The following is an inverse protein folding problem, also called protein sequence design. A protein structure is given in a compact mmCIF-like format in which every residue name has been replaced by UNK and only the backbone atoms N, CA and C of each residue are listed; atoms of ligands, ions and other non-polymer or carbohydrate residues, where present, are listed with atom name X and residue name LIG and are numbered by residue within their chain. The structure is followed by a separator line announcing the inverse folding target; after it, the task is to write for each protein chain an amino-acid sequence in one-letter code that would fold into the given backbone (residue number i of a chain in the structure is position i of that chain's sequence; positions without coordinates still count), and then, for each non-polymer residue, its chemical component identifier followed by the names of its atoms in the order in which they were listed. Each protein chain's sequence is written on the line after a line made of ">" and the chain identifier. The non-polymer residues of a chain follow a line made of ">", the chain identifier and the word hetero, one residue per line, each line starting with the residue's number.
data_IF_821538628056
#
_entry.id   IF_821538628056
#
_cell.length_a   1.000
_cell.length_b   1.000
_cell.length_c   1.000
_cell.angle_alpha   90.00
_cell.angle_beta   90.00
_cell.angle_gamma   90.00
#
_symmetry.space_group_name_H-M   'P 1'
#
loop_
_entity.id
_entity.type
_entity.pdbx_description
1 polymer ?
#
# COMPACT_ATOMS: atom_id res chain seq x y z
N UNK A 1 -8.78 16.19 19.32
CA UNK A 1 -8.19 16.95 17.99
C UNK A 1 -9.02 16.65 17.00
N UNK A 2 -9.21 18.05 15.96
CA UNK A 2 -9.88 17.73 14.53
C UNK A 2 -8.70 17.31 13.83
N UNK A 3 -8.60 16.88 13.04
CA UNK A 3 -7.83 15.96 11.63
C UNK A 3 -8.21 16.30 10.42
N UNK A 4 -7.76 16.67 9.68
CA UNK A 4 -7.71 17.42 8.79
C UNK A 4 -6.79 16.19 7.30
N UNK A 5 -7.37 15.37 6.85
CA UNK A 5 -6.63 14.39 5.89
C UNK A 5 -7.28 14.19 4.14
N UNK A 6 -5.84 15.30 3.98
CA UNK A 6 -6.31 15.64 2.10
C UNK A 6 -6.06 14.52 0.98
N UNK A 7 -6.74 14.15 0.22
CA UNK A 7 -5.98 13.01 -0.27
C UNK A 7 -6.55 13.31 -1.65
N UNK A 8 -5.83 12.74 -3.14
CA UNK A 8 -6.38 12.37 -4.60
C UNK A 8 -6.80 11.04 -4.56
N UNK A 9 -6.25 9.93 -3.68
CA UNK A 9 -6.85 8.61 -3.68
C UNK A 9 -7.39 8.32 -2.65
N UNK A 10 -9.00 7.73 -2.95
CA UNK A 10 -9.77 7.15 -1.99
C UNK A 10 -11.25 6.42 -3.20
N UNK A 11 -12.05 6.13 -2.37
CA UNK A 11 -12.81 5.17 -2.97
C UNK A 11 -13.11 5.61 -3.85
N UNK A 12 -13.85 5.28 -5.23
CA UNK A 12 -13.74 3.56 -5.58
C UNK A 12 -12.84 2.99 -5.76
N UNK A 13 -11.33 3.47 -5.58
CA UNK A 13 -9.91 3.18 -5.68
C UNK A 13 -9.53 1.86 -4.84
N UNK A 14 -9.25 0.71 -4.92
CA UNK A 14 -8.54 -0.47 -4.47
C UNK A 14 -7.29 -0.42 -4.17
N UNK A 15 -6.45 0.14 -3.82
CA UNK A 15 -4.97 0.07 -3.21
C UNK A 15 -4.98 0.14 -1.80
N UNK A 16 -3.69 0.23 -1.23
CA UNK A 16 -2.83 0.24 -0.48
C UNK A 16 -3.25 1.51 0.05
N UNK A 17 -2.93 2.75 -0.18
CA UNK A 17 -2.48 3.92 0.27
C UNK A 17 -4.44 4.48 0.48
N UNK A 18 -5.09 3.95 -0.67
CA UNK A 18 -7.16 3.86 0.15
C UNK A 18 -7.80 3.28 1.21
N UNK A 19 -6.78 1.72 1.38
CA UNK A 19 -6.85 1.29 2.43
C UNK A 19 -6.39 1.71 4.04
N UNK A 20 -4.78 2.13 4.33
CA UNK A 20 -4.27 2.61 5.03
C UNK A 20 -5.40 3.94 5.44
N UNK A 21 -5.31 5.21 4.55
CA UNK A 21 -6.44 6.18 5.37
C UNK A 21 -7.24 5.92 5.99
N UNK A 22 -8.45 4.56 5.01
CA UNK A 22 -9.61 4.82 5.65
C UNK A 22 -9.50 4.08 7.03
N UNK A 23 -8.77 3.06 7.37
CA UNK A 23 -8.17 2.66 8.51
C UNK A 23 -8.10 3.16 9.47
N UNK A 24 -7.01 4.16 9.10
CA UNK A 24 -6.52 5.56 9.90
C UNK A 24 -7.11 6.34 10.56
N UNK A 25 -8.61 6.82 9.71
CA UNK A 25 -9.61 7.26 9.64
C UNK A 25 -10.59 6.99 10.73
N UNK A 26 -10.81 5.83 10.27
CA UNK A 26 -11.91 5.18 11.30
C UNK A 26 -11.12 5.10 13.05
N UNK A 27 -10.02 4.10 12.63
CA UNK A 27 -9.28 4.26 14.28
C UNK A 27 -9.11 5.44 15.20
N UNK A 28 -8.96 6.49 13.59
CA UNK A 28 -8.80 8.14 14.73
C UNK A 28 -10.28 8.38 15.70
N UNK A 29 -11.44 8.27 14.56
CA UNK A 29 -12.89 8.48 14.99
C UNK A 29 -12.67 7.26 16.60
N UNK A 30 -12.57 6.01 16.46
CA UNK A 30 -12.53 5.66 17.60
C UNK A 30 -11.83 5.98 19.14
N UNK A 31 -10.51 6.58 18.40
CA UNK A 31 -10.12 6.96 19.27
C UNK A 31 -10.54 8.88 19.75
N UNK A 32 -11.18 8.95 19.69
CA UNK A 32 -12.48 10.01 20.17
C UNK A 32 -11.69 11.74 18.98
N UNK A 33 -10.93 11.42 18.24
CA UNK A 33 -10.86 12.36 17.40
C UNK A 33 -11.66 12.16 15.95
N UNK A 34 -11.94 14.07 15.72
CA UNK A 34 -12.60 14.79 15.12
C UNK A 34 -11.85 14.26 13.25
N UNK A 35 -12.42 13.99 12.49
CA UNK A 35 -11.47 13.52 11.14
C UNK A 35 -12.30 14.06 10.07
N UNK A 36 -11.93 14.80 9.23
CA UNK A 36 -12.40 15.56 8.20
C UNK A 36 -11.52 14.51 6.74
N UNK A 37 -12.24 14.28 5.87
CA UNK A 37 -11.24 13.58 4.88
C UNK A 37 -11.63 14.54 3.67
N UNK A 38 -10.74 15.12 2.99
CA UNK A 38 -10.99 15.59 1.70
C UNK A 38 -10.80 15.04 0.70
N UNK A 39 -11.28 14.48 -0.03
CA UNK A 39 -11.39 13.31 -1.44
C UNK A 39 -11.72 13.74 -2.59
N UNK A 40 -11.38 12.88 -3.40
CA UNK A 40 -11.91 13.59 -4.98
C UNK A 40 -13.92 13.51 -5.05
N UNK A 41 -14.00 12.39 -4.05
CA UNK A 41 -16.06 12.31 -4.28
C UNK A 41 -16.31 13.71 -3.84
N UNK A 42 -15.19 14.67 -3.38
CA UNK A 42 -16.14 16.01 -3.15
C UNK A 42 -16.00 16.98 -4.00
N UNK A 43 -15.44 16.04 -5.19
CA UNK A 43 -15.04 17.55 -6.38
C UNK A 43 -15.41 16.95 -7.85
N UNK A 44 -16.13 17.89 -8.75
CA UNK A 44 -16.00 17.34 -10.13
C UNK A 44 -14.65 16.86 -10.55
N UNK A 45 -14.06 16.03 -11.13
CA UNK A 45 -13.23 14.67 -11.24
C UNK A 45 -13.18 14.45 -12.76
N UNK A 46 -11.89 14.15 -13.62
CA UNK A 46 -11.78 13.47 -14.85
C UNK A 46 -10.57 12.04 -14.35
N UNK A 47 -10.66 11.28 -15.63
CA UNK A 47 -9.92 9.96 -14.93
C UNK A 47 -8.34 10.87 -15.54
N UNK A 48 -7.31 9.62 -14.86
CA UNK A 48 -6.03 10.17 -14.47
C UNK A 48 -5.54 9.24 -16.30
N UNK A 49 -4.73 9.80 -17.26
CA UNK A 49 -4.93 9.19 -18.15
C UNK A 49 -4.24 7.79 -18.42
N UNK A 50 -3.48 8.20 -17.78
CA UNK A 50 -2.26 6.14 -17.66
C UNK A 50 -3.19 5.48 -16.49
N UNK A 51 -4.28 5.71 -15.89
CA UNK A 51 -4.63 5.29 -14.72
C UNK A 51 -6.08 5.37 -14.51
N UNK A 52 -7.28 5.18 -15.38
CA UNK A 52 -8.66 5.77 -15.48
C UNK A 52 -9.69 5.19 -14.04
N UNK A 53 -9.16 4.48 -13.36
CA UNK A 53 -10.09 4.32 -12.30
C UNK A 53 -9.24 5.13 -10.71
N UNK A 54 -8.05 6.24 -11.31
CA UNK A 54 -7.26 7.33 -10.63
C UNK A 54 -8.12 8.73 -10.74
N UNK A 55 -9.35 8.95 -9.93
CA UNK A 55 -10.06 10.45 -10.47
C UNK A 55 -9.21 11.40 -9.89
N UNK A 56 -8.73 12.48 -10.79
CA UNK A 56 -8.46 13.62 -10.51
C UNK A 56 -9.36 14.63 -10.64
N UNK A 57 -9.45 15.65 -9.54
CA UNK A 57 -10.22 16.60 -9.01
C UNK A 57 -9.72 17.85 -9.82
N UNK A 58 -10.74 18.47 -10.49
CA UNK A 58 -10.55 19.23 -11.21
C UNK A 58 -11.16 20.86 -10.62
N UNK A 59 -9.72 21.84 -10.71
CA UNK A 59 -9.61 23.38 -9.98
C UNK A 59 -10.56 22.69 -8.56
N UNK A 60 -9.33 22.21 -7.39
CA UNK A 60 -9.87 21.84 -5.99
C UNK A 60 -9.54 23.02 -5.22
N UNK A 61 -9.18 24.13 -6.06
CA UNK A 61 -8.56 25.33 -4.65
C UNK A 61 -10.11 25.48 -3.91
N UNK A 62 -10.61 26.00 -4.41
CA UNK A 62 -11.62 26.86 -4.05
C UNK A 62 -12.54 26.40 -2.89
N UNK A 63 -13.13 24.58 -3.61
CA UNK A 63 -13.58 23.71 -2.63
C UNK A 63 -12.77 23.38 -1.40
N UNK A 64 -11.59 23.09 -1.72
CA UNK A 64 -10.69 22.50 -0.96
C UNK A 64 -10.19 23.59 0.77
N UNK A 65 -10.20 25.03 -0.10
CA UNK A 65 -10.41 25.95 1.06
C UNK A 65 -11.50 26.26 1.55
N UNK A 66 -12.93 25.62 1.17
CA UNK A 66 -14.14 26.00 2.11
C UNK A 66 -14.07 24.48 2.43
N UNK A 67 -13.59 23.29 2.88
CA UNK A 67 -13.83 22.50 3.34
C UNK A 67 -12.99 22.60 4.94
N UNK A 68 -11.84 22.81 4.92
CA UNK A 68 -11.29 23.23 5.85
C UNK A 68 -11.05 24.01 6.15
N UNK A 69 -11.54 25.68 5.85
CA UNK A 69 -12.21 26.61 7.03
C UNK A 69 -13.34 26.72 7.63
N UNK A 70 -14.10 25.84 6.94
CA UNK A 70 -15.58 25.32 8.06
C UNK A 70 -15.05 24.51 8.91
N UNK A 71 -14.42 23.50 8.92
CA UNK A 71 -14.01 22.21 10.28
C UNK A 71 -13.28 22.92 10.98
N UNK A 72 -11.91 23.63 9.92
CA UNK A 72 -10.76 24.37 11.51
C UNK A 72 -10.28 23.14 11.80
N UNK A 73 -9.17 22.83 11.01
CA UNK A 73 -8.53 21.62 11.91
C UNK A 73 -7.30 22.09 12.23
N UNK A 74 -7.43 21.25 13.63
CA UNK A 74 -5.76 21.59 14.25
C UNK A 74 -4.73 20.60 13.96
N UNK A 75 -4.98 19.85 13.41
CA UNK A 75 -3.77 19.44 13.04
C UNK A 75 -4.29 18.88 11.05
N UNK A 76 -3.44 18.74 9.81
CA UNK A 76 -3.06 18.56 8.52
C UNK A 76 -2.21 17.71 8.37
N UNK A 77 -2.48 17.04 7.70
CA UNK A 77 -1.97 15.39 6.86
C UNK A 77 -2.24 15.78 4.90
N UNK A 78 -1.63 15.74 4.67
CA UNK A 78 -1.46 15.49 2.75
C UNK A 78 -0.60 14.33 2.70
N UNK A 79 -1.90 13.28 2.27
CA UNK A 79 -1.44 12.27 2.09
C UNK A 79 -0.91 11.58 0.18
N UNK A 80 -1.41 12.72 -0.35
CA UNK A 80 -0.84 12.94 -1.61
C UNK A 80 -0.21 13.84 -2.41
N UNK A 81 -0.02 13.60 -3.87
CA UNK A 81 0.80 14.86 -4.20
C UNK A 81 0.07 15.44 -5.48
N UNK A 82 -0.95 14.66 -5.67
CA UNK A 82 -2.37 14.79 -6.25
C UNK A 82 -3.25 16.28 -6.60
N UNK A 83 -3.59 16.70 -7.65
CA UNK A 83 -4.38 18.20 -7.24
C UNK A 83 -5.10 18.82 -5.92
N UNK A 84 -5.44 17.36 -5.43
CA UNK A 84 -6.18 18.05 -3.82
C UNK A 84 -5.22 18.08 -2.78
N UNK A 85 -4.13 17.54 -2.94
CA UNK A 85 -2.58 17.21 -2.41
C UNK A 85 -1.92 18.77 -2.05
N UNK A 86 -2.06 19.49 -3.92
CA UNK A 86 -1.56 20.62 -3.80
C UNK A 86 -2.21 21.92 -3.36
N UNK A 87 -3.22 21.67 -3.57
CA UNK A 87 -4.72 23.03 -3.11
C UNK A 87 -4.31 22.63 -1.33
N UNK A 88 -4.37 21.46 -0.41
CA UNK A 88 -4.14 21.52 1.02
C UNK A 88 -3.03 22.02 1.05
N UNK A 89 -2.00 21.55 0.38
CA UNK A 89 -0.21 22.39 0.85
C UNK A 89 -0.60 23.56 0.58
N UNK A 90 -1.16 24.41 -0.61
CA UNK A 90 -1.44 25.58 -0.64
C UNK A 90 -2.16 26.66 -0.05
N UNK A 91 -3.24 25.93 0.46
CA UNK A 91 -4.18 26.32 2.03
C UNK A 91 -3.39 26.10 3.50
N UNK A 92 -2.30 25.44 3.77
CA UNK A 92 -1.79 25.68 4.62
C UNK A 92 -0.71 26.53 4.54
N UNK A 93 0.10 26.79 3.31
CA UNK A 93 0.94 27.40 3.44
C UNK A 93 0.82 29.12 3.59
N UNK A 94 -0.41 29.59 2.64
CA UNK A 94 -1.03 30.89 2.96
C UNK A 94 -1.40 30.92 4.02
N UNK A 95 -1.95 30.57 5.33
CA UNK A 95 -2.01 30.34 6.40
C UNK A 95 -0.58 30.04 7.85
N UNK A 96 0.53 29.76 7.03
CA UNK A 96 1.54 29.16 8.26
C UNK A 96 1.08 28.20 9.13
N UNK A 97 0.08 27.53 8.59
CA UNK A 97 -0.57 25.88 9.04
C UNK A 97 0.58 25.11 9.49
N UNK A 98 0.93 24.47 10.27
CA UNK A 98 2.21 23.30 10.05
C UNK A 98 1.31 21.97 9.63
N UNK A 99 2.06 21.41 8.57
CA UNK A 99 1.14 20.05 8.09
C UNK A 99 2.41 18.75 8.04
N UNK A 100 1.79 17.78 8.08
CA UNK A 100 2.56 16.35 7.41
C UNK A 100 2.26 15.82 6.28
N UNK A 101 2.46 15.23 5.81
CA UNK A 101 2.67 14.57 4.15
C UNK A 101 3.09 13.13 4.69
N UNK A 102 2.60 12.32 3.35
CA UNK A 102 3.19 10.68 3.43
C UNK A 102 3.88 10.24 1.86
N UNK A 103 4.93 9.70 2.14
CA UNK A 103 5.20 9.08 0.46
C UNK A 103 4.38 7.90 0.66
N UNK A 104 3.98 7.86 -0.29
CA UNK A 104 3.27 6.40 -0.34
C UNK A 104 3.47 5.61 -1.83
N UNK A 105 4.15 6.34 -2.71
CA UNK A 105 4.31 5.42 -3.82
C UNK A 105 5.40 5.93 -4.58
N UNK A 106 6.09 5.18 -4.87
CA UNK A 106 7.61 5.14 -5.65
C UNK A 106 7.29 5.88 -6.78
N UNK A 107 6.53 7.31 -7.43
CA UNK A 107 6.43 7.57 -8.85
C UNK A 107 7.83 7.41 -9.40
N UNK A 108 8.92 8.29 -8.85
CA UNK A 108 10.17 8.02 -10.00
C UNK A 108 10.55 7.17 -11.17
N UNK A 109 9.78 6.02 -10.28
CA UNK A 109 9.78 4.47 -10.89
C UNK A 109 8.93 4.29 -11.98
N UNK A 110 8.18 4.83 -11.29
CA UNK A 110 6.50 4.53 -12.04
C UNK A 110 6.54 5.36 -13.10
N UNK A 111 6.99 6.61 -13.07
CA UNK A 111 6.67 7.32 -14.32
C UNK A 111 8.21 6.71 -15.50
N UNK A 112 9.08 6.60 -15.04
CA UNK A 112 10.05 5.87 -15.97
C UNK A 112 9.50 4.94 -16.45
N UNK A 113 8.84 3.59 -16.12
CA UNK A 113 8.22 2.85 -17.11
C UNK A 113 7.63 3.10 -18.21
N UNK A 114 6.94 3.95 -17.69
CA UNK A 114 6.23 4.81 -18.99
C UNK A 114 6.34 6.07 -19.29
N UNK A 115 6.91 6.92 -19.71
CA UNK A 115 7.23 8.62 -20.09
C UNK A 115 8.98 8.26 -19.97
N UNK A 116 9.69 9.08 -21.20
CA UNK A 116 11.22 9.22 -20.77
C UNK A 116 10.98 10.24 -20.03
N UNK A 117 10.96 10.19 -19.04
CA UNK A 117 11.35 11.09 -17.83
C UNK A 117 12.40 11.15 -17.22
N UNK A 118 13.53 11.90 -17.11
CA UNK A 118 14.63 11.47 -15.97
C UNK A 118 13.81 11.47 -14.37
N UNK A 119 14.38 10.35 -13.82
CA UNK A 119 13.91 10.22 -12.79
C UNK A 119 13.90 11.35 -11.19
N UNK A 120 15.53 12.13 -12.16
CA UNK A 120 15.89 13.39 -11.11
C UNK A 120 15.11 14.85 -11.07
N UNK A 121 14.02 14.80 -12.22
CA UNK A 121 13.01 15.78 -12.52
C UNK A 121 11.86 15.22 -11.07
N UNK A 122 11.80 13.84 -11.11
CA UNK A 122 10.76 13.49 -10.56
C UNK A 122 10.73 13.43 -9.17
N UNK A 123 12.12 13.27 -8.93
CA UNK A 123 12.72 13.06 -7.51
C UNK A 123 12.71 15.05 -6.59
N UNK A 124 12.94 15.95 -7.80
CA UNK A 124 12.87 16.85 -7.62
C UNK A 124 11.76 17.68 -7.09
N UNK A 125 10.58 17.39 -7.64
CA UNK A 125 9.08 17.80 -7.37
C UNK A 125 8.55 16.96 -6.31
N UNK A 126 8.68 15.76 -6.34
CA UNK A 126 8.69 15.62 -4.67
C UNK A 126 9.15 16.08 -3.53
N UNK A 127 10.25 15.98 -3.76
CA UNK A 127 10.94 17.09 -2.59
C UNK A 127 11.03 18.44 -2.57
N UNK A 128 10.34 19.14 -3.50
CA UNK A 128 9.86 20.16 -3.26
C UNK A 128 8.29 20.39 -2.49
N UNK A 129 7.66 19.23 -3.17
CA UNK A 129 6.10 19.09 -2.61
C UNK A 129 6.15 18.91 -1.03
N UNK A 130 7.06 17.46 -0.16
CA UNK A 130 7.10 16.73 0.43
C UNK A 130 8.25 18.29 1.63
N UNK A 131 8.84 19.21 1.26
CA UNK A 131 9.79 19.65 1.93
C UNK A 131 9.42 21.02 2.68
N UNK A 132 7.56 21.77 2.29
CA UNK A 132 7.25 22.80 2.87
C UNK A 132 6.14 21.90 3.69
N UNK A 133 5.88 20.69 4.19
CA UNK A 133 5.58 19.86 5.58
C UNK A 133 6.72 19.92 6.59
N UNK A 134 6.12 19.76 7.86
CA UNK A 134 7.11 19.28 8.65
C UNK A 134 7.72 17.96 8.98
N UNK A 135 7.05 17.53 8.03
CA UNK A 135 7.52 15.59 8.29
C UNK A 135 6.85 15.01 7.58
N UNK A 136 7.45 14.41 6.55
CA UNK A 136 7.41 13.15 5.62
C UNK A 136 7.46 11.72 6.19
N UNK A 137 5.68 11.55 6.19
CA UNK A 137 5.60 9.62 6.84
C UNK A 137 5.69 8.79 6.01
N UNK A 138 6.79 7.54 6.16
CA UNK A 138 7.03 6.21 5.09
C UNK A 138 6.99 5.29 5.80
N UNK A 139 6.49 4.31 5.02
CA UNK A 139 5.81 2.81 5.67
C UNK A 139 7.28 2.30 6.51
N UNK A 140 8.18 2.48 5.89
CA UNK A 140 9.35 1.51 6.93
C UNK A 140 10.57 2.27 6.56
N UNK A 141 11.61 1.30 7.43
CA UNK A 141 12.83 2.15 7.86
C UNK A 141 13.48 2.07 6.62
N UNK A 142 13.77 1.54 5.41
CA UNK A 142 14.78 1.18 3.92
C UNK A 142 14.20 2.41 3.54
N UNK A 143 12.83 2.98 3.38
CA UNK A 143 12.37 4.04 2.72
C UNK A 143 12.41 5.65 3.77
N UNK A 144 12.52 5.42 5.17
CA UNK A 144 13.19 6.52 5.28
C UNK A 144 14.62 6.74 5.11
N UNK A 145 15.50 6.21 5.40
CA UNK A 145 16.53 6.39 4.89
C UNK A 145 16.82 6.53 3.69
N UNK A 146 16.78 6.09 2.82
CA UNK A 146 16.43 6.46 1.33
C UNK A 146 15.83 8.21 1.29
N UNK A 147 15.29 8.53 1.78
CA UNK A 147 14.11 9.74 1.57
C UNK A 147 15.07 10.45 2.02
N UNK A 148 15.91 10.35 3.73
CA UNK A 148 16.83 11.16 4.43
C UNK A 148 18.14 10.95 3.31
N UNK A 149 18.73 10.16 2.75
CA UNK A 149 19.75 10.49 1.58
C UNK A 149 18.92 11.35 0.62
N UNK A 150 18.45 11.27 -0.03
CA UNK A 150 17.25 12.08 -1.00
C UNK A 150 17.64 13.70 -0.76
N UNK A 151 17.57 14.16 0.73
CA UNK A 151 17.39 15.81 1.22
C UNK A 151 15.92 15.45 1.52
N UNK A 152 14.95 14.65 2.14
CA UNK A 152 13.91 14.33 2.40
C UNK A 152 14.06 15.73 3.56
N UNK A 153 12.79 16.35 4.24
CA UNK A 153 13.00 17.01 5.62
C UNK A 153 12.18 16.06 6.43
N UNK A 154 13.21 15.63 7.65
CA UNK A 154 12.47 14.88 8.74
C UNK A 154 11.57 13.55 8.09
N UNK A 155 11.66 12.45 7.38
CA UNK A 155 11.44 11.42 7.51
C UNK A 155 11.17 10.46 8.46
N UNK A 156 9.68 10.35 9.00
CA UNK A 156 9.73 9.25 9.89
C UNK A 156 8.77 7.99 9.97
N UNK A 157 8.88 7.12 10.42
CA UNK A 157 8.26 5.76 9.91
C UNK A 157 6.85 6.02 10.79
N UNK A 158 5.94 5.48 9.64
CA UNK A 158 4.58 5.37 9.62
C UNK A 158 4.10 4.15 9.22
N UNK A 159 4.06 2.82 10.40
CA UNK A 159 3.54 1.41 9.99
C UNK A 159 2.39 1.44 8.97
N UNK A 160 1.99 0.17 8.96
CA UNK A 160 0.63 -0.25 8.50
C UNK A 160 0.27 -1.74 9.27
N UNK A 161 -1.08 -1.58 9.54
CA UNK A 161 -1.78 -2.35 9.91
C UNK A 161 -2.53 -3.88 9.35
N UNK A 162 -2.57 -4.58 9.78
CA UNK A 162 -3.87 -5.92 9.06
C UNK A 162 -5.28 -6.06 10.01
N UNK A 163 -6.25 -6.40 9.38
CA UNK A 163 -7.25 -6.79 10.03
C UNK A 163 -7.28 -8.23 10.56
N UNK A 164 -6.61 -8.74 11.67
CA UNK A 164 -6.53 -10.04 12.10
C UNK A 164 -7.77 -11.01 12.39
N UNK A 165 -8.70 -10.02 12.63
CA UNK A 165 -9.95 -11.00 12.90
C UNK A 165 -10.69 -11.30 11.15
N UNK A 166 -10.62 -10.62 10.35
CA UNK A 166 -10.94 -10.86 9.03
C UNK A 166 -9.83 -12.01 8.49
N UNK A 167 -8.40 -11.65 8.60
CA UNK A 167 -7.58 -12.66 7.98
C UNK A 167 -6.76 -13.60 9.27
N UNK A 168 -7.77 -14.55 9.04
CA UNK A 168 -7.06 -15.56 10.19
C UNK A 168 -6.75 -16.82 9.63
N UNK A 169 -6.05 -17.90 10.05
CA UNK A 169 -6.05 -19.37 9.61
C UNK A 169 -7.00 -20.26 9.53
N UNK A 170 -7.82 -19.84 10.51
CA UNK A 170 -9.51 -20.60 10.29
C UNK A 170 -10.09 -20.67 9.44
N UNK A 171 -9.87 -19.58 8.38
CA UNK A 171 -10.63 -19.70 7.16
C UNK A 171 -10.41 -20.50 6.60
N UNK A 172 -9.20 -21.23 6.69
CA UNK A 172 -8.57 -22.27 5.72
C UNK A 172 -9.91 -23.16 5.10
N UNK A 173 -9.92 -23.57 3.41
CA UNK A 173 -10.43 -24.62 2.96
C UNK A 173 -9.83 -25.04 2.04
N UNK A 174 -10.45 -26.21 1.63
CA UNK A 174 -9.56 -26.98 0.22
C UNK A 174 -9.51 -26.19 -0.66
N UNK A 175 -8.85 -25.85 -0.84
CA UNK A 175 -8.05 -25.68 -2.89
C UNK A 175 -8.30 -26.18 -3.69
N UNK A 176 -9.01 -26.13 -5.20
CA UNK A 176 -9.07 -27.30 -6.08
C UNK A 176 -7.72 -27.52 -6.47
N UNK A 177 -7.30 -28.25 -7.31
CA UNK A 177 -6.36 -28.67 -7.67
C UNK A 177 -4.87 -29.47 -6.81
N UNK A 178 -3.39 -29.72 -7.47
CA UNK A 178 -2.55 -30.40 -6.13
C UNK A 178 -1.77 -29.51 -5.65
N UNK A 179 -1.74 -29.79 -4.41
CA UNK A 179 -0.30 -29.01 -3.93
C UNK A 179 0.74 -28.92 -4.40
N UNK A 180 2.17 -28.15 -3.92
CA UNK A 180 1.23 -26.83 -3.19
C UNK A 180 1.00 -25.77 -4.00
N UNK A 181 -0.05 -25.16 -3.31
CA UNK A 181 -0.84 -23.80 -3.43
C UNK A 181 -0.16 -22.59 -3.47
N UNK A 182 0.85 -22.09 -4.92
CA UNK A 182 1.37 -20.53 -5.09
C UNK A 182 0.39 -19.55 -4.77
N UNK A 183 0.47 -18.64 -4.43
CA UNK A 183 -0.87 -17.53 -4.81
C UNK A 183 -0.08 -16.32 -4.40
N UNK A 184 -0.30 -15.53 -5.78
CA UNK A 184 0.00 -14.21 -5.79
C UNK A 184 -1.66 -13.64 -5.70
N UNK A 185 -1.38 -12.27 -4.59
CA UNK A 185 -2.83 -11.30 -4.56
C UNK A 185 -2.28 -9.91 -4.58
N UNK A 186 -2.91 -9.18 -5.78
CA UNK A 186 -2.36 -7.41 -5.74
C UNK A 186 -3.02 -7.76 -7.29
N UNK A 187 -2.85 -6.45 -7.72
CA UNK A 187 -3.04 -5.67 -8.58
C UNK A 187 -2.15 -6.50 -10.22
N UNK A 188 -3.38 -6.89 -11.65
CA UNK A 188 -2.35 -7.39 -12.42
C UNK A 188 -1.73 -6.12 -13.42
N UNK A 189 -0.53 -6.21 -13.07
CA UNK A 189 -0.20 -4.91 -14.02
C UNK A 189 1.18 -5.16 -13.98
N UNK A 190 2.34 -4.75 -15.29
CA UNK A 190 2.88 -4.60 -15.17
C UNK A 190 4.29 -4.28 -14.46
N UNK A 191 4.12 -3.45 -13.44
CA UNK A 191 4.81 -2.80 -12.26
C UNK A 191 4.96 -3.76 -10.95
N UNK A 192 4.44 -4.85 -11.10
CA UNK A 192 3.93 -5.98 -10.02
C UNK A 192 4.89 -6.90 -10.68
N UNK A 193 5.73 -6.81 -11.43
CA UNK A 193 6.36 -8.22 -12.12
C UNK A 193 5.61 -9.66 -12.11
N UNK A 194 4.39 -9.32 -12.29
CA UNK A 194 3.54 -11.02 -12.51
C UNK A 194 4.13 -11.91 -12.81
N UNK A 195 4.75 -11.37 -14.39
CA UNK A 195 5.64 -12.46 -15.07
C UNK A 195 6.54 -13.64 -14.77
N UNK A 196 7.34 -13.09 -13.76
CA UNK A 196 8.23 -14.03 -12.18
C UNK A 196 7.33 -15.04 -11.89
N UNK A 197 6.05 -14.65 -11.26
CA UNK A 197 5.39 -15.42 -10.37
C UNK A 197 4.88 -16.81 -11.52
N UNK A 198 4.37 -16.44 -12.68
CA UNK A 198 3.90 -17.62 -13.87
C UNK A 198 5.11 -18.08 -14.16
N UNK A 199 6.32 -18.07 -14.59
CA UNK A 199 7.39 -18.37 -14.65
C UNK A 199 8.15 -19.32 -13.51
N UNK A 200 7.27 -19.90 -12.52
CA UNK A 200 7.89 -20.44 -11.36
C UNK A 200 7.16 -21.78 -11.53
N UNK A 201 8.51 -22.78 -11.34
CA UNK A 201 7.98 -24.38 -12.08
C UNK A 201 7.48 -24.84 -10.09
N UNK A 202 6.44 -25.74 -10.46
CA UNK A 202 5.74 -26.23 -9.55
C UNK A 202 4.89 -27.56 -9.60
N UNK A 203 4.68 -28.43 -9.19
CA UNK A 203 3.66 -29.63 -8.99
C UNK A 203 2.72 -29.12 -9.23
N UNK A 204 2.57 -27.77 -8.14
CA UNK A 204 0.84 -27.71 -7.47
C UNK A 204 0.55 -26.76 -8.19
N UNK A 205 -0.76 -26.02 -7.78
CA UNK A 205 -1.42 -24.87 -8.35
C UNK A 205 -0.91 -23.42 -8.45
N UNK A 206 -1.16 -22.89 -9.40
CA UNK A 206 -0.86 -21.05 -9.07
C UNK A 206 -2.15 -20.22 -8.99
N UNK A 207 -2.00 -19.57 -8.48
CA UNK A 207 -3.10 -18.68 -8.11
C UNK A 207 -3.12 -17.13 -7.72
N UNK A 208 -3.85 -16.75 -9.54
CA UNK A 208 -3.76 -15.48 -9.22
C UNK A 208 -5.06 -14.47 -8.58
N UNK A 209 -4.71 -13.91 -7.71
CA UNK A 209 -6.11 -13.46 -6.87
C UNK A 209 -5.99 -11.72 -6.73
N UNK A 210 -6.74 -11.14 -8.04
CA UNK A 210 -6.86 -9.79 -8.27
C UNK A 210 -7.52 -9.14 -9.61
N UNK A 211 -7.47 -7.95 -9.83
CA UNK A 211 -7.65 -7.44 -11.19
C UNK A 211 -6.70 -6.56 -11.92
N UNK A 212 -6.45 -6.01 -13.02
CA UNK A 212 -5.78 -5.33 -13.55
C UNK A 212 -5.39 -5.14 -14.98
N UNK A 213 -5.07 -3.98 -15.94
CA UNK A 213 -4.86 -4.36 -17.02
C UNK A 213 -4.33 -5.84 -18.07
N UNK A 214 -3.00 -6.20 -17.03
CA UNK A 214 -2.95 -7.56 -18.01
C UNK A 214 -3.83 -8.62 -17.66
N UNK A 215 -4.67 -8.49 -16.72
CA UNK A 215 -5.20 -9.68 -16.29
C UNK A 215 -6.18 -10.69 -17.27
N UNK A 216 -6.79 -10.36 -18.63
CA UNK A 216 -7.68 -10.78 -19.49
C UNK A 216 -5.89 -11.46 -20.49
N UNK A 217 -5.23 -10.97 -20.72
CA UNK A 217 -3.87 -11.40 -21.48
C UNK A 217 -3.79 -12.40 -20.92
N UNK A 218 -3.27 -11.74 -19.61
CA UNK A 218 -2.41 -12.84 -18.77
C UNK A 218 -3.31 -14.31 -18.41
N UNK A 219 -5.22 -14.43 -18.18
CA UNK A 219 -5.26 -15.37 -18.40
C UNK A 219 -5.40 -16.04 -19.77
N UNK A 220 -5.44 -15.30 -20.60
CA UNK A 220 -5.66 -16.31 -22.43
C UNK A 220 -4.24 -16.77 -22.54
N UNK A 221 -3.19 -16.45 -22.01
CA UNK A 221 -1.40 -17.41 -21.99
C UNK A 221 -1.08 -18.41 -20.96
N UNK A 222 -1.78 -17.83 -19.87
CA UNK A 222 -1.52 -19.30 -18.72
C UNK A 222 -2.90 -20.14 -18.83
N UNK A 223 -3.23 -20.97 -19.25
CA UNK A 223 -4.56 -21.32 -18.29
C UNK A 223 -4.36 -22.42 -17.98
N UNK A 224 -3.12 -22.59 -17.80
CA UNK A 224 -3.07 -23.93 -16.22
C UNK A 224 -2.65 -23.37 -15.10
N UNK A 225 -3.11 -21.65 -14.99
CA UNK A 225 -3.33 -21.05 -13.39
C UNK A 225 -4.42 -20.26 -13.51
N UNK A 226 -4.73 -20.44 -11.76
CA UNK A 226 -6.01 -20.04 -11.56
C UNK A 226 -6.01 -18.57 -11.42
N UNK A 227 -6.90 -18.13 -12.45
CA UNK A 227 -7.33 -16.30 -11.79
C UNK A 227 -8.31 -16.01 -11.34
N UNK A 228 -8.29 -16.20 -10.42
CA UNK A 228 -10.21 -16.19 -9.57
C UNK A 228 -10.48 -14.45 -10.15
N UNK A 229 -9.76 -13.59 -10.13
CA UNK A 229 -10.32 -11.80 -10.56
C UNK A 229 -10.50 -11.28 -9.17
N UNK A 230 -10.65 -10.55 -8.71
CA UNK A 230 -10.66 -9.58 -7.44
C UNK A 230 -11.45 -9.94 -6.61
N UNK A 231 -10.72 -10.30 -5.36
CA UNK A 231 -11.76 -10.85 -4.37
C UNK A 231 -11.72 -9.98 -2.87
N UNK A 232 -12.70 -9.78 -1.99
CA UNK A 232 -12.38 -9.18 -0.86
C UNK A 232 -13.40 -9.66 0.39
N UNK A 233 -12.97 -9.28 1.58
CA UNK A 233 -13.58 -9.74 2.51
C UNK A 233 -12.96 -11.43 3.10
N UNK A 234 -14.26 -12.11 3.64
CA UNK A 234 -14.01 -13.56 3.69
C UNK A 234 -13.78 -14.51 3.22
N UNK A 235 -14.01 -13.87 1.34
CA UNK A 235 -13.72 -14.71 0.30
C UNK A 235 -12.10 -14.85 0.14
N UNK A 236 -11.73 -13.48 -0.04
CA UNK A 236 -10.32 -13.06 -0.17
C UNK A 236 -9.54 -13.88 0.97
N UNK A 237 -10.14 -13.56 2.62
CA UNK A 237 -9.22 -14.55 3.71
C UNK A 237 -9.10 -16.14 3.55
N UNK A 238 -10.20 -16.39 3.11
CA UNK A 238 -10.21 -17.93 3.04
C UNK A 238 -9.04 -18.32 1.93
N UNK A 239 -9.38 -17.71 1.02
CA UNK A 239 -7.96 -18.01 -0.28
C UNK A 239 -6.68 -17.85 0.03
N UNK A 240 -5.98 -16.61 0.73
CA UNK A 240 -5.10 -16.62 1.63
C UNK A 240 -4.72 -17.70 2.83
N UNK A 241 -5.75 -17.74 3.78
CA UNK A 241 -5.70 -19.13 4.41
C UNK A 241 -5.38 -20.56 4.16
N UNK A 242 -5.69 -20.53 2.64
CA UNK A 242 -5.79 -21.84 2.34
C UNK A 242 -4.59 -21.85 1.34
N UNK A 243 -4.28 -21.19 0.67
CA UNK A 243 -2.63 -21.60 0.41
C UNK A 243 -1.81 -21.57 1.15
N UNK A 244 -0.27 -22.41 0.29
CA UNK A 244 0.83 -22.79 0.94
C UNK A 244 1.83 -21.75 1.04
N UNK A 245 2.02 -20.98 -0.03
CA UNK A 245 3.12 -20.33 0.17
C UNK A 245 2.28 -18.50 -0.64
N UNK A 246 2.60 -17.68 -0.01
CA UNK A 246 2.41 -16.20 -0.93
C UNK A 246 3.74 -15.79 -1.51
N UNK A 247 3.65 -15.65 -2.63
CA UNK A 247 4.47 -14.81 -3.81
C UNK A 247 4.39 -13.51 -3.84
N UNK A 248 5.54 -12.87 -3.62
CA UNK A 248 4.81 -11.69 -4.08
C UNK A 248 6.67 -10.97 -4.67
N UNK A 249 6.15 -10.76 -6.11
CA UNK A 249 7.08 -10.66 -7.53
C UNK A 249 7.75 -9.72 -7.30
N UNK A 250 6.79 -8.37 -6.47
CA UNK A 250 6.90 -7.10 -6.90
C UNK A 250 8.49 -6.16 -6.37
N UNK A 251 8.77 -5.30 -7.36
CA UNK A 251 10.09 -4.74 -6.92
C UNK A 251 10.00 -3.56 -6.79
N UNK A 252 8.98 -2.91 -6.32
CA UNK A 252 8.13 -1.50 -6.62
C UNK A 252 7.91 -0.93 -5.46
N UNK A 253 6.99 -2.03 -4.36
CA UNK A 253 6.67 -1.76 -3.37
C UNK A 253 7.14 -0.76 -2.45
N UNK A 254 6.28 -0.48 -1.76
CA UNK A 254 7.10 0.65 -0.42
C UNK A 254 6.98 -0.29 0.96
N UNK A 255 6.05 -0.71 0.94
CA UNK A 255 5.56 -1.44 2.15
C UNK A 255 4.98 -3.49 1.88
N UNK A 256 4.00 -3.21 0.91
CA UNK A 256 3.10 -4.38 0.21
C UNK A 256 2.05 -5.07 1.73
N UNK A 257 0.81 -4.15 1.85
CA UNK A 257 0.23 -4.32 3.12
C UNK A 257 -0.26 -5.73 3.13
N UNK A 258 -0.57 -6.25 1.30
CA UNK A 258 -0.34 -7.88 1.04
C UNK A 258 0.13 -8.74 1.59
N UNK A 259 1.40 -8.22 2.40
CA UNK A 259 2.16 -9.27 2.90
C UNK A 259 1.44 -9.75 4.25
N UNK A 260 1.13 -8.40 5.34
CA UNK A 260 0.76 -8.58 6.89
C UNK A 260 -0.72 -9.59 6.26
N UNK A 261 -1.33 -9.48 5.24
CA UNK A 261 -2.76 -10.28 5.16
C UNK A 261 -2.27 -11.82 4.95
N UNK A 262 -1.73 -11.88 4.31
CA UNK A 262 -1.14 -13.39 4.11
C UNK A 262 -0.34 -13.75 5.44
N UNK A 263 0.57 -12.87 6.12
CA UNK A 263 1.27 -13.54 7.39
C UNK A 263 0.14 -13.77 8.20
N UNK A 264 -1.16 -12.84 8.39
CA UNK A 264 -2.16 -12.80 9.25
C UNK A 264 -3.38 -14.25 9.11
N UNK A 265 -3.21 -15.05 7.86
CA UNK A 265 -3.38 -15.86 7.58
C UNK A 265 -2.75 -17.58 7.75
N UNK A 266 -1.74 -16.76 8.36
CA UNK A 266 -0.28 -17.82 8.72
C UNK A 266 0.13 -18.26 7.63
N UNK A 267 0.36 -17.52 6.52
CA UNK A 267 1.00 -17.80 5.13
C UNK A 267 2.42 -17.47 5.02
N UNK A 268 3.89 -18.23 5.08
CA UNK A 268 4.78 -17.80 4.72
C UNK A 268 5.01 -16.95 3.59
N UNK A 269 5.78 -16.44 3.46
CA UNK A 269 5.75 -15.20 2.30
C UNK A 269 7.49 -15.71 1.58
N UNK A 270 7.14 -15.38 0.09
CA UNK A 270 8.33 -16.31 -0.70
C UNK A 270 8.47 -14.70 -1.63
N UNK A 271 9.47 -13.90 -1.56
CA UNK A 271 9.72 -12.66 -2.15
C UNK A 271 11.15 -11.94 -2.83
N UNK A 272 11.08 -11.02 -4.28
CA UNK A 272 12.87 -10.45 -3.96
C UNK A 272 12.70 -9.49 -3.09
N UNK A 273 14.10 -9.72 -2.18
CA UNK A 273 14.97 -8.64 -1.43
C UNK A 273 14.59 -7.30 -1.74
N UNK A 274 13.07 -6.60 -2.17
CA UNK A 274 13.00 -5.42 -2.33
C UNK A 274 12.68 -4.48 -1.06
N UNK A 275 12.65 -3.06 -1.08
CA UNK A 275 12.33 -2.59 -0.08
C UNK A 275 10.87 -2.76 0.52
N UNK A 276 10.09 -3.39 0.72
CA UNK A 276 9.05 -3.68 1.44
C UNK A 276 8.94 -4.74 1.90
N UNK A 277 9.19 -5.74 1.29
CA UNK A 277 9.32 -7.19 2.15
C UNK A 277 10.88 -7.00 3.04
N UNK A 278 12.42 -6.70 3.04
CA UNK A 278 13.16 -6.18 3.68
C UNK A 278 12.58 -5.84 4.91
N UNK A 279 11.61 -5.18 4.91
CA UNK A 279 11.22 -4.44 6.25
C UNK A 279 10.18 -5.12 6.80
N UNK A 280 9.47 -5.98 6.24
CA UNK A 280 8.13 -6.34 6.70
C UNK A 280 8.13 -8.05 6.96
N UNK A 281 9.43 -8.78 6.24
CA UNK A 281 9.04 -10.16 6.27
C UNK A 281 10.72 -10.68 7.15
N UNK A 282 10.35 -11.46 8.30
CA UNK A 282 11.48 -12.11 8.98
C UNK A 282 12.26 -12.86 8.34
N UNK A 283 13.15 -12.83 7.76
CA UNK A 283 14.22 -13.78 6.73
C UNK A 283 14.31 -15.25 7.62
N UNK A 284 13.97 -16.24 7.14
CA UNK A 284 14.27 -17.63 7.42
C UNK A 284 12.83 -17.92 8.66
N UNK A 285 12.09 -17.25 9.12
CA UNK A 285 10.78 -17.07 10.63
C UNK A 285 9.73 -16.78 9.26
N UNK A 286 9.52 -15.64 8.67
CA UNK A 286 7.91 -15.59 8.55
C UNK A 286 8.16 -15.85 6.72
N UNK A 287 9.10 -15.50 6.00
CA UNK A 287 9.55 -15.81 4.68
C UNK A 287 10.88 -16.15 4.63
N UNK A 288 11.43 -15.95 2.87
CA UNK A 288 12.28 -16.15 2.64
C UNK A 288 12.48 -14.97 1.05
N UNK A 289 13.52 -14.40 1.13
CA UNK A 289 14.01 -13.04 0.59
C UNK A 289 14.93 -13.55 -0.20
N UNK A 290 14.95 -13.83 -1.39
CA UNK A 290 15.95 -14.60 -2.60
C UNK A 290 15.78 -13.58 -3.84
N UNK A 291 17.24 -13.19 -4.29
CA UNK A 291 17.49 -12.79 -5.74
C UNK A 291 16.64 -13.46 -7.32
N UNK A 292 16.69 -14.99 -6.56
CA UNK A 292 15.75 -16.53 -7.41
C UNK A 292 14.42 -16.40 -6.72
N UNK A 293 13.16 -16.31 -7.55
CA UNK A 293 12.14 -16.24 -6.95
C UNK A 293 11.86 -17.53 -6.64
N UNK A 294 12.77 -18.77 -6.80
CA UNK A 294 12.12 -19.87 -7.01
C UNK A 294 13.05 -20.63 -6.10
N UNK A 295 13.90 -20.06 -5.81
CA UNK A 295 14.58 -20.23 -4.33
C UNK A 295 13.91 -19.95 -3.42
N UNK A 296 13.63 -18.87 -3.28
CA UNK A 296 12.14 -18.29 -2.23
C UNK A 296 11.26 -18.87 -2.10
N UNK A 297 10.35 -19.47 -2.87
CA UNK A 297 9.52 -20.44 -2.62
C UNK A 297 9.84 -21.13 -2.20
N UNK A 298 10.49 -22.45 -2.57
CA UNK A 298 11.08 -23.63 -2.19
C UNK A 298 11.74 -23.73 -1.06
N UNK A 299 12.46 -22.38 -0.34
CA UNK A 299 12.58 -22.19 1.05
C UNK A 299 11.09 -22.03 2.36
N UNK A 300 10.36 -21.07 1.68
CA UNK A 300 9.32 -20.59 2.13
C UNK A 300 8.03 -21.88 2.07
N UNK A 301 8.20 -22.59 1.60
CA UNK A 301 7.51 -23.71 2.13
C UNK A 301 7.57 -25.18 3.21
N UNK A 302 8.70 -24.61 3.55
CA UNK A 302 8.85 -25.36 5.25
C UNK A 302 8.65 -24.41 6.54
N UNK A 303 8.06 -23.52 6.13
CA UNK A 303 8.25 -21.92 7.54
C UNK A 303 7.12 -22.05 8.11
N UNK A 304 7.72 -22.04 9.26
CA UNK A 304 6.14 -22.61 10.64
C UNK A 304 5.20 -21.25 10.11
N UNK A 305 3.66 -21.83 9.93
CA UNK A 305 2.62 -20.77 9.86
C UNK A 305 2.43 -19.97 10.62
N UNK A 306 2.37 -20.51 12.17
CA UNK A 306 2.01 -20.05 13.60
C UNK A 306 3.01 -18.91 13.73
N UNK A 307 4.26 -19.05 13.31
CA UNK A 307 5.22 -17.52 13.12
C UNK A 307 4.68 -16.42 12.17
N UNK A 308 4.42 -17.02 11.03
CA UNK A 308 4.07 -15.89 10.56
C UNK A 308 2.79 -15.38 11.00
N UNK A 309 1.76 -15.78 11.44
CA UNK A 309 0.97 -15.49 12.25
C UNK A 309 1.48 -14.26 13.72
N UNK A 310 2.01 -15.33 14.33
CA UNK A 310 2.48 -13.84 14.93
C UNK A 310 3.01 -12.73 15.33
N UNK A 311 3.58 -12.44 13.85
CA UNK A 311 4.53 -11.43 13.70
C UNK A 311 3.10 -10.71 13.21
N UNK A 312 2.44 -10.76 12.49
CA UNK A 312 1.19 -10.65 11.49
C UNK A 312 0.37 -9.86 12.92
N UNK A 313 0.34 -10.31 13.66
CA UNK A 313 -0.60 -9.39 15.55
C UNK A 313 0.25 -8.74 15.69
N UNK A 314 1.79 -8.29 15.83
CA UNK A 314 2.20 -7.35 15.91
C UNK A 314 1.59 -5.59 15.55
N UNK A 315 1.23 -5.92 13.99
CA UNK A 315 0.77 -4.80 13.08
C UNK A 315 -1.13 -4.62 13.02
N UNK A 316 -0.88 -3.97 14.06
CA UNK A 316 -2.26 -3.47 14.25
C UNK A 316 -2.57 -2.45 13.92
N UNK A 317 -3.86 -1.90 12.69
CA UNK A 317 -3.97 -0.50 12.19
C UNK A 317 -3.93 0.29 13.92
N UNK A 318 -4.76 -0.14 14.48
CA UNK A 318 -4.87 0.99 16.35
C UNK A 318 -3.19 1.60 16.30
N UNK A 319 -2.28 0.38 16.67
CA UNK A 319 -0.73 0.47 16.82
C UNK A 319 0.08 2.00 15.52
N UNK A 320 -0.41 1.57 14.50
CA UNK A 320 -0.09 2.19 13.21
C UNK A 320 -0.75 3.72 13.13
N UNK A 321 -2.40 3.71 13.70
CA UNK A 321 -2.71 4.77 13.83
C UNK A 321 -2.39 5.40 14.99
N UNK A 322 -2.22 5.54 16.72
CA UNK A 322 -1.25 6.09 17.29
C UNK A 322 0.15 6.48 16.81
N UNK A 323 1.10 5.69 15.83
CA UNK A 323 2.32 6.16 15.77
C UNK A 323 2.17 7.41 14.77
N UNK A 324 0.89 7.45 13.85
CA UNK A 324 0.78 8.34 12.87
C UNK A 324 0.08 9.80 13.69
N UNK A 325 -0.67 9.53 14.82
CA UNK A 325 -1.44 11.02 15.32
C UNK A 325 0.21 11.09 16.56
N UNK A 326 0.96 10.00 16.55
CA UNK A 326 2.28 11.11 17.16
C UNK A 326 3.29 11.86 16.38
N UNK A 327 2.74 11.57 15.16
CA UNK A 327 3.65 12.44 14.42
C UNK A 327 3.19 13.51 13.39
N UNK A 328 1.47 13.57 13.70
CA UNK A 328 1.12 15.15 13.69
C UNK A 328 1.41 16.45 14.18
N UNK A 329 1.44 17.60 13.65
CA UNK A 329 1.62 18.77 14.19
C UNK A 329 0.30 19.39 14.50
N UNK A 330 0.28 19.71 15.53
CA UNK A 330 -1.19 20.78 16.00
C UNK A 330 -0.35 22.27 15.65
N UNK A 331 -1.46 23.06 15.16
CA UNK A 331 -1.37 24.50 15.02
C UNK A 331 -1.20 25.17 16.34
#
# INVERSE_FOLDING_TARGET
>A
MKIAIVSDAWLPQTNGVVRTLRETARCLGELGHRVQVVMPLSFHTFPCPTYPEIRLAAWPWGRTRRILENFRPDAVHIATEGPIGLAGRRWCQARSMPFTTSFHTRFPEYVRLRAPIPEAWTWRVLRWFHGAGARTLVPTRTQCDELAARGFREPVIWGRGVDTELFHPDRRTALPGPGPHLMYMGRVAVEKNIEAFLALETQGTRWVVGGGPALEALRASHPEVRFTGPKFGVELAGLLASADVFVFPSLTDTFGIVLLEAMACGLPVAAYPAPGPRDVVRQGETGVLDTDLQAAVNGALSLDRAACRRQALEHTWRRATEQFRGHLIAA
#
